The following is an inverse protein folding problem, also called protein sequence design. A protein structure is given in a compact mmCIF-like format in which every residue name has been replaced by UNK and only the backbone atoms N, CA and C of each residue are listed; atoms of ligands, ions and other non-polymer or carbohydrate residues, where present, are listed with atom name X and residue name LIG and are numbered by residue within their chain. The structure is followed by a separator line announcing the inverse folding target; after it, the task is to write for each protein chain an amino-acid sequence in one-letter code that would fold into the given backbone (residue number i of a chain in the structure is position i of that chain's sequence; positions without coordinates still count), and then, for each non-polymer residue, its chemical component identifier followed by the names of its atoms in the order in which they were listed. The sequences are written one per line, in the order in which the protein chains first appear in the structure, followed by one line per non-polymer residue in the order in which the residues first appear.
data_IF_090941615133
#
_entry.id   IF_090941615133
#
_cell.length_a   1.000
_cell.length_b   1.000
_cell.length_c   1.000
_cell.angle_alpha   90.00
_cell.angle_beta   90.00
_cell.angle_gamma   90.00
#
_symmetry.space_group_name_H-M   'P 1'
#
loop_
_entity.id
_entity.type
_entity.pdbx_description
1 polymer ?
#
# COMPACT_ATOMS: atom_id res chain seq x y z
N UNK A 1 5.58 10.70 -27.96
CA UNK A 1 7.15 10.45 -28.12
C UNK A 1 7.37 9.12 -27.44
N UNK A 2 7.23 7.80 -27.92
CA UNK A 2 7.52 6.53 -28.11
C UNK A 2 8.84 6.77 -27.12
N UNK A 3 8.74 5.93 -26.21
CA UNK A 3 10.04 5.54 -25.63
C UNK A 3 10.48 3.98 -25.59
N UNK A 4 11.84 3.86 -26.07
CA UNK A 4 12.32 3.05 -26.22
C UNK A 4 12.73 1.89 -25.24
N UNK A 5 12.06 1.03 -25.12
CA UNK A 5 11.77 -0.21 -24.48
C UNK A 5 13.13 -1.32 -24.32
N UNK A 6 14.31 -0.52 -24.59
CA UNK A 6 15.13 -1.42 -25.18
C UNK A 6 16.58 -0.54 -24.02
N UNK A 7 16.02 0.71 -23.10
CA UNK A 7 17.18 1.34 -22.25
C UNK A 7 16.54 0.76 -21.04
N UNK A 8 17.14 -0.21 -20.40
CA UNK A 8 16.72 -0.75 -18.81
C UNK A 8 17.02 0.46 -17.97
N UNK A 9 17.56 2.01 -18.65
CA UNK A 9 17.23 2.98 -17.36
C UNK A 9 16.33 4.36 -17.86
N UNK A 10 15.53 3.40 -19.06
CA UNK A 10 14.25 4.25 -18.72
C UNK A 10 12.99 3.63 -18.99
N UNK A 11 12.69 2.45 -18.58
CA UNK A 11 11.67 2.32 -17.76
C UNK A 11 10.53 2.89 -17.48
N UNK A 12 9.87 3.15 -18.17
CA UNK A 12 8.68 3.85 -18.17
C UNK A 12 7.76 3.84 -16.58
N UNK A 13 8.16 4.37 -15.24
CA UNK A 13 7.77 3.68 -14.51
C UNK A 13 6.21 4.39 -14.69
N UNK A 14 5.02 4.00 -13.84
CA UNK A 14 3.41 4.30 -14.15
C UNK A 14 3.48 5.46 -12.90
N UNK A 15 4.25 5.97 -12.06
CA UNK A 15 4.16 6.52 -10.67
C UNK A 15 5.49 7.89 -10.95
N UNK A 16 5.48 9.04 -10.78
CA UNK A 16 6.40 9.93 -10.74
C UNK A 16 7.18 9.44 -9.38
N UNK A 17 8.76 10.29 -9.59
CA UNK A 17 9.73 9.92 -9.29
C UNK A 17 9.04 10.17 -7.75
N UNK A 18 8.83 11.13 -7.56
CA UNK A 18 8.05 11.51 -5.89
C UNK A 18 7.31 10.04 -5.10
N UNK A 19 6.67 9.42 -5.84
CA UNK A 19 6.32 7.94 -5.08
C UNK A 19 7.03 6.74 -5.26
N UNK A 20 8.39 6.93 -6.18
CA UNK A 20 9.37 5.61 -6.11
C UNK A 20 9.70 5.78 -5.46
N UNK A 21 9.74 4.16 -4.78
CA UNK A 21 10.96 3.62 -3.69
C UNK A 21 12.21 3.09 -3.92
N UNK A 22 13.66 3.15 -3.32
CA UNK A 22 14.34 1.94 -3.71
C UNK A 22 14.13 0.85 -3.28
N UNK A 23 13.03 0.68 -2.70
CA UNK A 23 12.20 -0.91 -2.54
C UNK A 23 11.35 -1.59 -3.16
N UNK A 24 11.18 -2.82 -3.26
CA UNK A 24 10.03 -2.93 -4.10
C UNK A 24 8.77 -3.11 -3.17
N UNK A 25 7.72 -2.37 -3.95
CA UNK A 25 6.62 -1.94 -3.45
C UNK A 25 5.55 -3.65 -3.91
N UNK A 26 5.18 -4.18 -2.89
CA UNK A 26 3.99 -5.59 -2.95
C UNK A 26 2.47 -4.97 -3.61
N UNK A 27 2.45 -4.36 -2.92
CA UNK A 27 0.70 -3.75 -2.77
C UNK A 27 0.59 -2.44 -2.62
N UNK A 28 -0.26 -1.23 -3.18
CA UNK A 28 -0.61 -0.42 -2.69
C UNK A 28 -1.95 -0.12 -2.87
N UNK A 29 -2.38 1.24 -2.45
CA UNK A 29 -3.81 1.48 -2.42
C UNK A 29 -4.01 3.03 -1.98
N UNK A 30 -4.96 3.34 -3.10
CA UNK A 30 -5.32 4.79 -3.20
C UNK A 30 -6.10 5.61 -1.67
N UNK A 31 -6.24 6.58 -1.35
CA UNK A 31 -7.51 7.18 -0.57
C UNK A 31 -7.17 8.41 -1.49
N UNK A 32 -8.33 8.69 -2.20
CA UNK A 32 -8.72 9.59 -3.29
C UNK A 32 -8.97 11.13 -2.31
N UNK A 33 -9.79 10.68 -1.19
CA UNK A 33 -10.11 11.28 -0.23
C UNK A 33 -9.46 12.08 0.25
N UNK A 34 -8.09 11.41 1.18
CA UNK A 34 -7.00 12.21 1.84
C UNK A 34 -5.71 12.97 0.74
N UNK A 35 -5.91 11.87 -0.31
CA UNK A 35 -4.82 12.26 -1.27
C UNK A 35 -3.72 11.79 -0.26
N UNK A 36 -3.84 10.24 -0.41
CA UNK A 36 -2.30 9.85 -0.17
C UNK A 36 -2.80 8.69 -0.62
N UNK A 37 -1.22 7.81 -0.44
CA UNK A 37 -1.02 6.25 -0.41
C UNK A 37 -0.53 5.73 0.22
N UNK A 38 -0.69 4.37 0.34
CA UNK A 38 -0.50 3.07 1.62
C UNK A 38 0.13 2.09 0.04
N UNK A 39 1.52 1.97 0.76
CA UNK A 39 2.54 0.66 0.45
C UNK A 39 2.58 -0.02 1.51
N UNK A 40 2.43 -1.46 0.66
CA UNK A 40 2.98 -2.31 1.50
C UNK A 40 4.19 -2.90 0.78
N UNK A 41 5.62 -2.77 1.69
CA UNK A 41 6.84 -2.83 1.33
C UNK A 41 7.35 -4.13 2.36
N UNK A 42 8.55 -4.54 2.38
CA UNK A 42 9.36 -5.66 3.21
C UNK A 42 8.83 -5.44 4.89
N UNK A 43 9.22 -3.93 5.14
CA UNK A 43 9.17 -3.55 6.90
C UNK A 43 7.72 -3.23 7.27
N UNK A 44 7.02 -3.01 6.62
CA UNK A 44 5.61 -3.08 6.40
C UNK A 44 4.58 -1.92 5.61
N UNK A 45 4.30 -1.21 6.28
CA UNK A 45 3.38 -0.24 5.68
C UNK A 45 3.38 1.04 5.77
N UNK A 46 4.20 2.12 4.63
CA UNK A 46 4.71 3.03 4.15
C UNK A 46 3.08 4.06 3.97
N UNK A 47 3.25 4.91 4.04
CA UNK A 47 2.23 6.40 3.42
C UNK A 47 3.00 7.47 3.16
N UNK A 48 2.72 8.06 2.11
CA UNK A 48 2.89 9.15 1.44
C UNK A 48 1.31 10.02 0.83
N UNK A 49 1.36 11.23 1.32
CA UNK A 49 0.35 11.89 0.80
C UNK A 49 0.65 13.10 -0.10
N UNK A 50 0.04 13.74 -0.97
CA UNK A 50 0.27 14.55 -2.26
C UNK A 50 -1.14 15.27 -2.27
N UNK A 51 -1.53 15.82 -1.43
CA UNK A 51 -2.72 16.63 -1.22
C UNK A 51 -2.36 18.18 -1.64
N UNK A 52 -0.37 18.81 -1.26
CA UNK A 52 0.36 19.70 -1.72
C UNK A 52 1.29 19.31 -1.83
N UNK A 53 1.69 20.55 -2.59
CA UNK A 53 3.09 20.51 -3.00
C UNK A 53 4.11 20.05 -1.66
N UNK A 54 3.94 20.50 -0.80
CA UNK A 54 4.69 20.37 0.26
C UNK A 54 4.32 18.88 0.80
N UNK A 55 3.60 18.25 1.17
CA UNK A 55 3.32 17.33 1.08
C UNK A 55 3.73 15.99 0.14
N UNK A 56 3.70 16.82 -1.34
CA UNK A 56 4.33 15.40 -2.21
C UNK A 56 5.66 15.62 -2.04
N UNK A 57 6.16 16.72 -1.49
CA UNK A 57 8.16 16.69 -1.61
C UNK A 57 8.06 15.79 -0.14
N UNK A 58 7.70 15.85 0.89
CA UNK A 58 7.95 15.03 2.02
C UNK A 58 8.38 13.41 1.49
N UNK A 59 9.14 13.04 2.21
CA UNK A 59 9.22 11.29 2.22
C UNK A 59 8.06 10.76 2.91
N UNK A 60 8.28 9.23 2.14
CA UNK A 60 7.32 8.26 3.00
C UNK A 60 7.35 7.73 4.17
N UNK A 61 6.69 7.15 5.15
CA UNK A 61 6.46 7.48 6.72
C UNK A 61 5.92 6.34 6.52
N UNK A 62 6.97 5.54 7.37
CA UNK A 62 6.45 4.34 7.67
C UNK A 62 5.39 4.08 9.06
N UNK A 63 4.10 3.86 8.61
CA UNK A 63 2.65 3.81 9.60
C UNK A 63 2.83 2.72 10.23
N UNK A 64 2.83 1.59 9.70
CA UNK A 64 2.73 0.01 10.31
C UNK A 64 4.21 -0.62 10.09
N UNK A 65 5.05 -1.16 11.35
CA UNK A 65 5.75 -1.60 11.54
C UNK A 65 5.81 -3.53 11.59
N UNK A 66 5.87 -4.01 10.67
CA UNK A 66 5.29 -5.36 10.21
C UNK A 66 5.43 -5.96 9.08
N UNK A 67 6.70 -6.89 9.23
CA UNK A 67 7.45 -7.41 7.97
C UNK A 67 6.10 -9.17 7.70
N UNK A 68 5.44 -9.11 8.70
CA UNK A 68 4.86 -10.54 8.28
C UNK A 68 3.33 -9.85 7.39
N UNK A 69 3.18 -9.00 7.28
CA UNK A 69 2.03 -8.40 6.58
C UNK A 69 2.29 -9.36 4.93
N UNK A 70 1.15 -9.62 4.66
CA UNK A 70 1.20 -10.11 3.04
C UNK A 70 0.02 -9.61 2.56
N UNK A 71 -0.60 -8.44 2.83
CA UNK A 71 -1.56 -8.12 2.02
C UNK A 71 -2.16 -6.39 3.21
N UNK A 72 -2.87 -5.51 2.28
CA UNK A 72 -3.54 -4.61 3.02
C UNK A 72 -4.63 -4.24 2.29
N UNK A 73 -5.65 -3.82 2.88
CA UNK A 73 -7.30 -3.06 1.82
C UNK A 73 -7.24 -1.85 2.77
N UNK A 74 -7.91 -1.14 2.11
CA UNK A 74 -8.32 0.22 2.81
C UNK A 74 -9.88 0.37 2.64
N UNK A 75 -10.04 1.08 3.65
CA UNK A 75 -12.15 1.19 3.43
C UNK A 75 -11.54 3.26 3.73
N UNK A 76 -11.90 3.96 2.30
CA UNK A 76 -11.17 5.13 2.61
C UNK A 76 -12.39 5.75 2.93
N UNK A 77 -13.82 5.46 3.29
CA UNK A 77 -14.88 6.14 3.78
C UNK A 77 -14.56 6.36 5.03
N UNK A 78 -14.40 5.34 5.81
CA UNK A 78 -14.13 5.23 7.70
C UNK A 78 -12.57 5.35 7.82
N UNK A 79 -11.82 5.87 7.02
CA UNK A 79 -10.61 5.64 7.09
C UNK A 79 -9.94 4.77 7.94
N UNK A 80 -10.32 3.37 7.17
CA UNK A 80 -9.45 1.96 8.22
C UNK A 80 -8.87 1.48 7.31
N UNK A 81 -7.49 1.02 7.14
CA UNK A 81 -6.51 0.14 7.02
C UNK A 81 -6.64 -0.81 7.98
N UNK A 82 -6.96 -1.84 6.31
CA UNK A 82 -6.67 -3.62 6.92
C UNK A 82 -5.76 -4.06 6.36
N UNK A 83 -5.21 -4.98 7.38
CA UNK A 83 -4.09 -5.82 6.68
C UNK A 83 -4.08 -6.87 7.36
N UNK A 84 -3.40 -8.25 6.49
CA UNK A 84 -3.18 -9.60 7.04
C UNK A 84 -2.09 -9.73 7.09
N UNK A 85 -1.50 -10.50 8.07
CA UNK A 85 -0.49 -11.84 8.05
C UNK A 85 -1.15 -13.17 7.97
N UNK A 86 -0.53 -14.22 7.88
CA UNK A 86 -0.84 -15.42 7.52
C UNK A 86 -1.82 -16.42 8.47
N UNK A 87 -2.18 -15.48 9.57
CA UNK A 87 -2.93 -16.21 10.64
C UNK A 87 -3.98 -15.06 10.93
N UNK A 88 -3.97 -13.64 11.41
CA UNK A 88 -4.60 -12.61 11.34
C UNK A 88 -5.21 -11.54 10.74
N UNK A 89 -6.49 -10.67 10.65
CA UNK A 89 -6.56 -10.31 10.31
C UNK A 89 -6.41 -8.00 11.29
N UNK A 90 -5.97 -8.20 10.55
CA UNK A 90 -6.04 -6.62 12.08
C UNK A 90 -6.28 -5.44 10.87
N UNK A 91 -7.23 -4.41 11.78
CA UNK A 91 -7.59 -3.12 10.92
C UNK A 91 -6.64 -1.47 11.76
N UNK A 92 -6.39 -1.06 11.00
CA UNK A 92 -5.77 0.23 12.02
C UNK A 92 -6.68 1.40 11.37
N UNK A 93 -6.88 2.14 12.80
CA UNK A 93 -7.82 3.48 12.41
C UNK A 93 -6.49 4.23 11.75
N UNK A 94 -6.87 5.24 10.84
CA UNK A 94 -5.67 6.04 10.09
C UNK A 94 -5.78 6.97 11.22
N UNK A 95 -6.41 7.77 11.68
CA UNK A 95 -6.71 8.80 12.20
C UNK A 95 -5.91 8.74 13.79
N UNK A 96 -6.36 7.51 14.67
CA UNK A 96 -5.48 7.67 16.10
C UNK A 96 -4.48 6.41 15.79
N UNK A 97 -4.13 6.37 14.61
CA UNK A 97 -3.47 4.68 14.66
C UNK A 97 -3.77 4.02 15.71
N UNK A 98 -4.94 3.68 16.49
CA UNK A 98 -5.78 2.49 17.03
C UNK A 98 -5.89 0.92 16.23
N UNK A 99 -5.07 -0.03 16.66
CA UNK A 99 -5.10 -1.07 16.22
C UNK A 99 -5.83 -2.43 16.53
N UNK A 100 -6.68 -3.03 16.06
CA UNK A 100 -7.37 -4.43 16.49
C UNK A 100 -7.52 -5.36 15.34
N UNK A 101 -6.97 -6.42 16.47
CA UNK A 101 -7.38 -7.68 15.66
C UNK A 101 -8.71 -8.10 14.93
N UNK A 102 -9.12 -7.76 13.95
CA UNK A 102 -10.75 -8.48 14.05
C UNK A 102 -10.93 -9.69 13.75
N UNK A 103 -9.78 -10.49 13.48
CA UNK A 103 -10.16 -12.02 13.02
C UNK A 103 -8.90 -12.85 13.81
N UNK A 104 -8.64 -14.06 14.02
CA UNK A 104 -7.64 -14.72 14.51
C UNK A 104 -8.24 -15.96 13.77
N UNK A 105 -6.94 -16.92 13.08
CA UNK A 105 -7.45 -18.20 13.05
C UNK A 105 -5.86 -19.12 13.01
N UNK A 106 -5.96 -20.85 12.80
CA UNK A 106 -4.24 -21.29 13.20
C UNK A 106 -4.55 -21.75 12.10
N UNK A 107 -5.12 -21.72 10.73
CA UNK A 107 -5.07 -21.94 9.27
C UNK A 107 -4.58 -20.59 8.97
N UNK A 108 -4.04 -20.89 7.73
CA UNK A 108 -3.34 -20.04 6.88
C UNK A 108 -4.65 -18.76 5.77
N UNK A 109 -4.34 -17.79 6.13
CA UNK A 109 -5.18 -16.66 5.20
C UNK A 109 -4.42 -16.46 3.93
N UNK A 110 -4.97 -17.06 2.73
CA UNK A 110 -4.79 -16.54 1.40
C UNK A 110 -6.24 -15.76 0.56
N UNK A 111 -5.28 -14.10 0.02
CA UNK A 111 -6.39 -13.88 -0.83
C UNK A 111 -6.12 -14.02 -2.22
N UNK A 112 -6.79 -14.68 -3.24
CA UNK A 112 -7.02 -14.83 -4.22
C UNK A 112 -7.42 -13.73 -5.09
N UNK A 113 -6.37 -13.00 -5.72
CA UNK A 113 -6.89 -12.11 -6.82
C UNK A 113 -7.08 -13.08 -8.46
N UNK A 114 -8.57 -12.76 -8.39
CA UNK A 114 -8.71 -13.40 -9.35
C UNK A 114 -8.84 -12.11 -10.35
N UNK A 115 -8.14 -12.19 -11.49
CA UNK A 115 -8.63 -12.03 -12.48
C UNK A 115 -9.77 -12.49 -13.44
N UNK A 116 -11.01 -12.01 -13.38
CA UNK A 116 -12.16 -12.24 -13.90
C UNK A 116 -12.22 -11.69 -15.46
N UNK A 117 -11.39 -12.04 -16.70
CA UNK A 117 -11.12 -12.03 -17.69
C UNK A 117 -12.90 -12.31 -18.55
N UNK A 118 -13.73 -11.05 -18.58
CA UNK A 118 -14.63 -10.61 -19.01
C UNK A 118 -14.34 -11.56 -20.85
N UNK A 119 -15.37 -12.83 -21.05
CA UNK A 119 -15.39 -13.70 -22.40
C UNK A 119 -16.28 -12.91 -23.06
#
# INVERSE_FOLDING_TARGET
MFVDLLDESKIPTMFSSEFQLDEKIVNFKFDKFKKCMYLLVKEGIMRKCYGSTKELNRSHILIIQDHKIKGMDLDPSNHYLYYHDKHKITVTNLKTLVKCTIYSTSDSIYFMKVDMFEQ
#
